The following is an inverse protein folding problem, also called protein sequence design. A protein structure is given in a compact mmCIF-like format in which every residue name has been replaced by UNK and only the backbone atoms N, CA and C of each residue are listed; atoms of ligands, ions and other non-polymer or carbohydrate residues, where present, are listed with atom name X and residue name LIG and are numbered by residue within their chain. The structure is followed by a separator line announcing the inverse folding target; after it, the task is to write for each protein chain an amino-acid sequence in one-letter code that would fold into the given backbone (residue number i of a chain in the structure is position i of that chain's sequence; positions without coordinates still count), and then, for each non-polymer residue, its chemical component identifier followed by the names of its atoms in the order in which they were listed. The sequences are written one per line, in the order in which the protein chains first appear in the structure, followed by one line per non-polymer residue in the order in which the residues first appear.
data_IF_431227008905
#
_entry.id   IF_431227008905
#
_cell.length_a   1.000
_cell.length_b   1.000
_cell.length_c   1.000
_cell.angle_alpha   90.00
_cell.angle_beta   90.00
_cell.angle_gamma   90.00
#
_symmetry.space_group_name_H-M   'P 1'
#
loop_
_entity.id
_entity.type
_entity.pdbx_description
1 polymer ?
#
# COMPACT_ATOMS: atom_id res chain seq x y z
N UNK A 1 1.82 6.90 -14.37
CA UNK A 1 0.68 5.51 -14.07
C UNK A 1 1.02 5.47 -12.08
N UNK A 2 -0.46 5.44 -11.18
CA UNK A 2 -0.51 5.21 -9.80
C UNK A 2 -1.15 3.90 -9.80
N UNK A 3 -0.88 3.10 -9.07
CA UNK A 3 -1.11 2.56 -8.47
C UNK A 3 -2.11 2.51 -6.85
N UNK A 4 -3.58 2.25 -6.83
CA UNK A 4 -4.02 2.60 -6.26
C UNK A 4 -5.35 1.15 -5.74
N UNK A 5 -5.11 0.62 -4.33
CA UNK A 5 -5.99 -0.30 -3.71
C UNK A 5 -7.85 0.50 -4.51
N UNK A 6 -8.67 -0.47 -4.54
CA UNK A 6 -9.81 -0.79 -5.28
C UNK A 6 -10.90 0.26 -4.05
N UNK A 7 -10.39 -0.02 -2.67
CA UNK A 7 -11.21 1.48 -2.21
C UNK A 7 -11.13 2.65 -1.98
N UNK A 8 -9.51 2.51 -2.09
CA UNK A 8 -9.38 4.21 -2.32
C UNK A 8 -10.73 4.79 -3.49
N UNK A 9 -10.31 4.14 -4.56
CA UNK A 9 -11.01 4.77 -5.81
C UNK A 9 -12.22 5.12 -5.55
N UNK A 10 -13.05 3.69 -5.01
CA UNK A 10 -14.51 3.40 -4.27
C UNK A 10 -14.93 4.65 -3.75
N UNK A 11 -14.20 5.22 -2.89
CA UNK A 11 -14.12 6.22 -1.97
C UNK A 11 -14.16 7.67 -2.40
N UNK A 12 -13.93 7.84 -3.56
CA UNK A 12 -13.19 9.13 -4.57
C UNK A 12 -12.20 9.84 -3.49
N UNK A 13 -11.19 9.08 -3.25
CA UNK A 13 -10.35 9.47 -2.19
C UNK A 13 -8.98 10.46 -2.99
N UNK A 14 -9.16 10.04 -4.18
CA UNK A 14 -8.21 10.19 -5.65
C UNK A 14 -8.82 11.35 -6.66
N UNK A 15 -8.61 12.51 -6.69
CA UNK A 15 -9.57 13.32 -7.26
C UNK A 15 -8.99 13.57 -8.79
N UNK A 16 -7.50 13.56 -9.00
CA UNK A 16 -6.60 13.79 -10.00
C UNK A 16 -6.83 12.53 -11.62
N UNK A 17 -7.80 13.55 -12.49
CA UNK A 17 -8.12 12.61 -13.67
C UNK A 17 -6.60 12.65 -14.60
N UNK A 18 -5.18 13.51 -14.07
CA UNK A 18 -4.52 13.45 -15.04
C UNK A 18 -3.51 12.13 -15.19
N UNK A 19 -3.16 11.50 -13.42
CA UNK A 19 -2.74 10.42 -13.38
C UNK A 19 -3.33 9.34 -14.18
N UNK A 20 -3.20 8.19 -14.69
CA UNK A 20 -3.66 7.01 -15.09
C UNK A 20 -3.24 5.79 -14.00
N UNK A 21 -4.37 5.41 -13.42
CA UNK A 21 -4.70 4.29 -12.34
C UNK A 21 -4.63 3.14 -12.76
N UNK A 22 -3.74 2.35 -12.13
CA UNK A 22 -3.63 1.12 -11.71
C UNK A 22 -4.75 0.24 -10.83
N UNK A 23 -5.62 -0.20 -10.68
CA UNK A 23 -6.82 -0.52 -9.68
C UNK A 23 -5.73 -1.90 -8.94
N UNK A 24 -5.96 -2.13 -7.61
CA UNK A 24 -5.51 -3.74 -7.29
C UNK A 24 -6.43 -3.81 -6.23
N UNK A 25 -6.39 -5.23 -5.82
CA UNK A 25 -7.15 -5.55 -4.37
C UNK A 25 -8.73 -5.36 -4.10
N UNK A 26 -9.40 -5.66 -5.30
CA UNK A 26 -10.99 -5.18 -5.52
C UNK A 26 -11.52 -6.35 -4.21
N UNK A 27 -11.40 -7.69 -3.61
CA UNK A 27 -11.16 -8.25 -3.45
C UNK A 27 -10.66 -8.33 -1.58
N UNK A 28 -9.87 -7.73 -1.42
CA UNK A 28 -9.12 -7.18 -0.43
C UNK A 28 -10.02 -6.31 0.90
N UNK A 29 -10.66 -5.46 -0.08
CA UNK A 29 -11.88 -4.51 0.49
C UNK A 29 -11.12 -3.32 1.30
N UNK A 30 -11.54 -3.09 2.22
CA UNK A 30 -10.35 -1.80 3.02
C UNK A 30 -9.18 -2.25 3.70
N UNK A 31 -7.93 -1.78 3.10
CA UNK A 31 -7.13 -3.19 3.71
C UNK A 31 -6.57 -1.78 5.27
N UNK A 32 -6.98 -0.78 4.83
CA UNK A 32 -6.35 0.10 5.70
C UNK A 32 -7.19 0.13 7.11
N UNK A 33 -8.53 -0.14 6.76
CA UNK A 33 -8.99 -0.49 8.35
C UNK A 33 -9.06 -1.70 9.05
N UNK A 34 -8.45 -2.45 7.96
CA UNK A 34 -8.15 -4.42 8.44
C UNK A 34 -7.57 -3.77 9.40
N UNK A 35 -6.00 -3.20 9.01
CA UNK A 35 -4.97 -2.65 9.68
C UNK A 35 -4.77 -2.34 11.03
N UNK A 36 -6.25 -1.29 10.72
CA UNK A 36 -6.61 -0.62 12.55
C UNK A 36 -7.10 -1.83 13.43
N UNK A 37 -7.81 -1.85 12.70
CA UNK A 37 -9.08 -3.58 13.35
C UNK A 37 -7.59 -4.24 13.94
N UNK A 38 -6.66 -4.85 13.40
CA UNK A 38 -6.27 -5.74 13.95
C UNK A 38 -4.63 -5.62 14.63
N UNK A 39 -4.52 -4.34 14.66
CA UNK A 39 -3.50 -3.75 15.62
C UNK A 39 -4.06 -2.92 16.92
N UNK A 40 -5.09 -2.67 16.94
CA UNK A 40 -6.12 -1.71 17.71
C UNK A 40 -5.90 -0.39 18.59
N UNK A 41 -5.03 0.20 17.31
CA UNK A 41 -3.72 1.10 16.88
C UNK A 41 -4.59 2.42 17.90
N UNK A 42 -5.33 2.30 16.94
CA UNK A 42 -6.90 3.85 16.78
C UNK A 42 -7.06 3.28 18.34
N UNK A 43 -7.93 2.41 18.41
CA UNK A 43 -8.32 2.67 19.92
C UNK A 43 -7.69 2.95 20.98
N UNK A 44 -6.39 2.32 21.33
CA UNK A 44 -5.54 2.42 22.24
C UNK A 44 -5.11 4.22 21.90
N UNK A 45 -4.85 4.57 21.35
CA UNK A 45 -4.98 6.05 20.99
C UNK A 45 -5.73 6.88 21.28
N UNK A 46 -7.39 6.61 21.29
CA UNK A 46 -8.35 7.19 21.73
C UNK A 46 -8.91 6.84 23.15
N UNK A 47 -8.17 6.02 24.14
CA UNK A 47 -7.92 5.36 25.09
C UNK A 47 -6.92 6.05 26.08
N UNK A 48 -6.20 6.71 25.31
CA UNK A 48 -5.11 7.48 26.02
C UNK A 48 -4.18 6.25 27.07
N UNK A 49 -3.98 4.91 26.21
CA UNK A 49 -3.29 4.60 26.89
C UNK A 49 -1.71 5.06 26.76
N UNK A 50 -0.87 4.38 27.28
CA UNK A 50 0.71 4.35 26.71
C UNK A 50 0.85 3.43 25.64
N UNK A 51 1.19 4.13 24.16
CA UNK A 51 1.54 2.74 22.80
C UNK A 51 2.57 2.64 23.70
N UNK A 52 2.81 1.31 23.53
CA UNK A 52 4.48 1.03 23.21
C UNK A 52 4.88 1.00 22.01
N UNK A 53 5.34 2.03 21.77
CA UNK A 53 5.84 2.60 20.08
C UNK A 53 5.70 1.07 19.03
N UNK A 54 7.15 1.02 20.11
CA UNK A 54 7.93 -0.36 19.32
C UNK A 54 6.86 -1.32 18.59
N UNK A 55 5.99 -1.96 19.81
CA UNK A 55 5.25 -3.05 19.58
C UNK A 55 4.35 -2.44 18.48
N UNK A 56 3.39 -1.40 18.97
CA UNK A 56 2.40 -1.06 17.64
C UNK A 56 3.03 -0.75 16.30
N UNK A 57 4.10 -0.36 16.15
CA UNK A 57 4.59 -0.34 15.06
C UNK A 57 5.26 -1.31 14.81
N UNK A 58 6.04 -2.30 15.41
CA UNK A 58 6.10 -3.66 14.83
C UNK A 58 4.61 -4.46 14.40
N UNK A 59 3.32 -4.63 15.18
CA UNK A 59 2.06 -4.84 14.64
C UNK A 59 1.80 -4.79 13.34
N UNK A 60 1.52 -3.10 13.39
CA UNK A 60 1.21 -2.38 12.06
C UNK A 60 1.93 -2.93 11.03
N UNK A 61 3.52 -3.00 11.43
CA UNK A 61 4.57 -3.45 9.94
C UNK A 61 4.03 -5.14 9.41
N UNK A 62 4.20 -5.96 10.18
CA UNK A 62 3.34 -7.30 10.60
C UNK A 62 2.48 -7.30 9.64
N UNK A 63 1.33 -6.29 9.89
CA UNK A 63 -0.46 -6.70 9.11
C UNK A 63 0.01 -6.42 7.76
N UNK A 64 0.79 -5.25 7.61
CA UNK A 64 1.34 -4.71 5.98
C UNK A 64 2.30 -6.01 5.07
N UNK A 65 2.64 -6.56 5.82
CA UNK A 65 3.80 -7.57 5.43
C UNK A 65 2.83 -9.02 4.81
N UNK A 66 1.78 -8.75 5.83
CA UNK A 66 0.55 -10.04 5.46
C UNK A 66 -0.16 -9.65 4.32
N UNK A 67 -0.31 -8.78 3.96
CA UNK A 67 -1.52 -8.23 2.90
C UNK A 67 -0.73 -8.11 1.42
N UNK A 68 0.89 -8.39 1.47
CA UNK A 68 1.52 -7.98 -0.02
C UNK A 68 1.03 -9.25 -1.10
N UNK A 69 1.24 -10.94 -0.35
CA UNK A 69 1.01 -11.94 -0.90
C UNK A 69 -0.60 -11.69 -1.35
N UNK A 70 -1.34 -11.20 -0.91
CA UNK A 70 -2.65 -11.15 -1.48
C UNK A 70 -3.06 -10.26 -2.44
N UNK A 71 -2.02 -8.84 -2.61
CA UNK A 71 -1.91 -8.05 -3.79
C UNK A 71 -1.20 -8.82 -4.81
N UNK A 72 0.05 -9.23 -4.71
CA UNK A 72 0.62 -10.21 -5.56
C UNK A 72 -0.19 -11.18 -6.34
N UNK A 73 -1.25 -11.87 -5.19
CA UNK A 73 -1.72 -12.84 -6.20
C UNK A 73 -2.76 -12.39 -7.22
N UNK A 74 -3.21 -11.46 -6.75
CA UNK A 74 -3.93 -10.78 -8.31
C UNK A 74 -3.62 -10.55 -9.71
N UNK A 75 -4.14 -11.27 -10.31
CA UNK A 75 -2.99 -11.81 -11.71
C UNK A 75 -3.73 -10.40 -12.99
N UNK A 76 -4.86 -9.82 -12.55
CA UNK A 76 -5.46 -8.89 -13.56
C UNK A 76 -4.33 -7.26 -13.14
N UNK A 77 -4.15 -7.25 -12.03
CA UNK A 77 -2.79 -6.09 -11.66
C UNK A 77 -1.49 -6.50 -12.03
N UNK A 78 -1.60 -7.91 -11.90
CA UNK A 78 0.05 -8.25 -12.07
C UNK A 78 -0.06 -8.29 -13.87
N UNK A 79 -0.65 -8.97 -14.26
CA UNK A 79 -0.80 -8.77 -15.99
C UNK A 79 -0.92 -6.95 -16.45
N UNK A 80 -1.56 -6.62 -15.86
CA UNK A 80 -1.66 -5.28 -16.20
C UNK A 80 0.11 -4.56 -16.05
N UNK A 81 0.33 -4.49 -14.96
CA UNK A 81 2.09 -4.03 -14.67
C UNK A 81 2.70 -4.30 -15.87
N UNK A 82 2.61 -5.82 -16.08
CA UNK A 82 3.52 -6.41 -17.22
C UNK A 82 3.34 -5.99 -18.77
N UNK A 83 2.12 -5.86 -18.73
CA UNK A 83 1.55 -5.17 -20.11
C UNK A 83 2.43 -3.87 -20.22
N UNK A 84 2.62 -3.03 -19.24
CA UNK A 84 3.52 -1.98 -18.90
C UNK A 84 4.57 -1.85 -19.71
N UNK A 85 5.09 -2.94 -19.33
CA UNK A 85 7.14 -2.72 -19.48
C UNK A 85 7.61 -2.14 -18.66
N UNK A 86 7.32 -1.43 -17.74
CA UNK A 86 8.50 -0.33 -16.63
C UNK A 86 9.85 -1.49 -16.60
N UNK A 87 10.52 -0.24 -16.33
CA UNK A 87 12.24 -0.44 -16.37
C UNK A 87 12.36 -1.11 -14.84
N UNK A 88 11.26 -0.13 -14.41
CA UNK A 88 11.34 -0.46 -12.34
C UNK A 88 9.93 -0.04 -11.78
N UNK A 89 9.37 -0.75 -11.16
CA UNK A 89 8.10 -0.52 -10.41
C UNK A 89 8.12 -1.72 -9.30
N UNK A 90 7.94 0.21 -8.11
CA UNK A 90 8.09 -0.37 -6.68
C UNK A 90 6.39 -0.07 -6.58
N UNK A 91 5.83 -1.45 -5.67
CA UNK A 91 4.33 -0.91 -5.02
C UNK A 91 4.84 -1.12 -3.66
N UNK A 92 4.29 -0.38 -2.85
CA UNK A 92 4.28 -0.13 -1.43
C UNK A 92 2.74 -0.34 -0.52
N UNK A 93 2.80 -1.50 -0.37
CA UNK A 93 2.14 -1.52 0.73
C UNK A 93 1.79 -1.10 2.18
N UNK A 94 2.61 0.04 2.62
CA UNK A 94 2.26 1.01 3.68
C UNK A 94 1.26 1.34 2.99
N UNK A 95 -0.12 1.42 4.04
CA UNK A 95 -1.46 2.08 4.02
C UNK A 95 -1.26 2.69 4.18
N UNK A 96 -0.48 3.88 4.91
CA UNK A 96 0.42 5.06 5.74
C UNK A 96 0.54 5.88 4.80
N UNK A 97 1.57 5.83 3.79
CA UNK A 97 2.78 6.49 3.18
C UNK A 97 1.93 6.52 1.94
N UNK A 98 1.03 7.82 1.25
CA UNK A 98 0.52 8.46 0.63
C UNK A 98 1.78 9.38 0.09
N UNK A 99 2.93 9.69 -0.11
CA UNK A 99 3.68 10.59 -0.42
C UNK A 99 5.51 10.01 -0.53
N UNK A 100 5.47 8.84 -1.91
CA UNK A 100 6.80 8.35 -1.57
C UNK A 100 6.97 9.12 -3.39
N UNK A 101 8.34 9.84 -3.14
CA UNK A 101 9.39 9.94 -4.53
C UNK A 101 10.34 8.75 -4.44
N UNK A 102 9.84 8.08 -5.84
CA UNK A 102 10.98 7.29 -6.41
C UNK A 102 11.36 7.60 -7.52
N UNK A 103 12.98 8.28 -7.06
CA UNK A 103 14.07 8.10 -8.47
C UNK A 103 14.84 7.05 -8.80
N UNK A 104 14.22 6.33 -9.58
CA UNK A 104 15.27 4.98 -10.00
C UNK A 104 15.76 5.67 -10.72
N UNK A 105 16.05 6.75 -11.88
CA UNK A 105 17.07 6.65 -12.89
C UNK A 105 18.30 7.68 -12.63
N UNK A 106 18.14 7.86 -11.09
CA UNK A 106 19.56 8.88 -10.46
C UNK A 106 20.26 7.76 -10.01
N UNK A 107 20.00 6.23 -9.74
CA UNK A 107 21.40 5.33 -8.68
C UNK A 107 21.35 4.00 -9.89
N UNK A 108 20.87 4.03 -11.16
CA UNK A 108 21.50 2.49 -12.03
C UNK A 108 21.22 1.61 -11.33
N UNK A 109 19.88 1.56 -10.25
CA UNK A 109 19.79 0.20 -9.63
C UNK A 109 18.58 -0.68 -10.25
N UNK A 110 18.69 -2.06 -10.85
CA UNK A 110 17.84 -2.40 -11.45
C UNK A 110 16.42 -3.00 -10.53
N UNK A 111 16.54 -3.20 -8.97
CA UNK A 111 15.75 -3.36 -8.31
C UNK A 111 15.73 -2.75 -7.28
N UNK A 112 14.36 -2.01 -6.89
CA UNK A 112 14.56 -1.71 -5.43
C UNK A 112 12.70 -1.86 -4.61
N UNK A 113 12.87 -3.17 -3.66
CA UNK A 113 11.77 -3.13 -2.75
C UNK A 113 11.79 -2.31 -1.57
N UNK A 114 11.09 -1.10 -1.94
CA UNK A 114 10.68 -0.27 -0.65
C UNK A 114 9.88 -0.95 0.07
N UNK A 115 9.84 -1.43 1.22
CA UNK A 115 8.86 -2.24 2.01
C UNK A 115 8.43 -1.10 2.94
#
# INVERSE_FOLDING_TARGET
WMSLPHFMIQKNMVKDKSIKIIEYGKDLGDISEKVYKSTAIVDTFWAGQELQEWQSLYGVSAECIKIAPDILSDKSFVDKIRSLKPDLYVLESISFNMNMIVLPYMLDIPYALIG
#
